data_IF_549408844432
#
_entry.id   IF_549408844432
#
_cell.length_a   1.000
_cell.length_b   1.000
_cell.length_c   1.000
_cell.angle_alpha   90.00
_cell.angle_beta   90.00
_cell.angle_gamma   90.00
#
_symmetry.space_group_name_H-M   'P 1'
#
loop_
_entity.id
_entity.type
_entity.pdbx_description
1 polymer ?
#
# COMPACT_ATOMS: atom_id res chain seq x y z
N UNK A 1 3.60 21.02 16.89
CA UNK A 1 2.16 20.95 17.11
C UNK A 1 1.51 19.44 16.59
N UNK A 2 0.39 18.96 16.72
CA UNK A 2 0.20 17.86 16.64
C UNK A 2 -0.67 17.64 15.40
N UNK A 3 -0.33 17.21 14.32
CA UNK A 3 -0.50 17.14 13.07
C UNK A 3 -1.94 16.70 13.00
N UNK A 4 -2.02 15.62 14.00
CA UNK A 4 -3.51 14.68 13.35
C UNK A 4 -4.40 15.63 14.22
N UNK A 5 -3.91 16.46 15.03
CA UNK A 5 -5.42 17.42 15.95
C UNK A 5 -5.41 18.55 15.03
N UNK A 6 -4.37 18.98 14.31
CA UNK A 6 -4.33 20.18 13.48
C UNK A 6 -5.25 19.52 11.72
N UNK A 7 -5.36 18.34 11.18
CA UNK A 7 -5.81 17.65 10.65
C UNK A 7 -7.58 17.93 10.75
N UNK A 8 -7.75 17.66 12.15
CA UNK A 8 -8.80 17.15 12.61
C UNK A 8 -9.51 18.85 12.62
N UNK A 9 -9.32 19.70 13.39
CA UNK A 9 -9.69 21.01 13.46
C UNK A 9 -9.91 21.63 11.68
N UNK A 10 -8.87 21.35 11.18
CA UNK A 10 -8.83 22.35 9.63
C UNK A 10 -10.23 20.97 8.70
N UNK A 11 -10.26 19.91 8.59
CA UNK A 11 -11.57 19.20 8.23
C UNK A 11 -12.64 19.68 9.07
N UNK A 12 -12.56 20.08 9.97
CA UNK A 12 -14.00 20.19 11.15
C UNK A 12 -14.52 22.03 10.88
N UNK A 13 -13.36 22.37 10.60
CA UNK A 13 -13.55 24.16 9.89
C UNK A 13 -13.80 24.34 8.80
N UNK A 14 -13.81 23.16 8.09
CA UNK A 14 -14.31 22.95 6.24
C UNK A 14 -15.57 22.80 6.34
N UNK A 15 -16.40 21.76 7.16
CA UNK A 15 -17.61 21.17 7.52
C UNK A 15 -17.75 20.01 7.04
N UNK A 16 -16.47 19.39 7.28
CA UNK A 16 -16.90 17.68 7.51
C UNK A 16 -16.54 17.43 8.33
N UNK A 17 -17.49 16.03 8.64
CA UNK A 17 -17.31 15.53 10.03
C UNK A 17 -15.87 14.33 9.70
N UNK A 18 -15.24 14.65 11.06
CA UNK A 18 -13.76 14.08 11.29
C UNK A 18 -13.87 13.16 12.74
N UNK A 19 -13.40 11.98 12.52
CA UNK A 19 -13.16 11.56 14.14
C UNK A 19 -11.92 10.33 14.01
N UNK A 20 -11.33 10.64 15.23
CA UNK A 20 -9.89 9.81 15.74
C UNK A 20 -10.17 8.64 15.87
N UNK A 21 -9.98 7.34 15.27
CA UNK A 21 -9.61 6.04 15.77
C UNK A 21 -8.61 5.63 16.54
N UNK A 22 -8.76 4.98 17.44
CA UNK A 22 -7.19 4.09 18.48
C UNK A 22 -7.67 3.30 18.33
N UNK A 23 -7.04 2.16 17.51
CA UNK A 23 -6.52 0.82 17.55
C UNK A 23 -5.89 0.45 17.89
N UNK A 24 -6.16 -0.72 19.19
CA UNK A 24 -5.42 -1.22 20.34
C UNK A 24 -5.94 -2.04 21.03
N UNK A 25 -5.29 -2.89 22.11
CA UNK A 25 -5.75 -3.63 22.75
C UNK A 25 -4.95 -2.85 24.39
N UNK A 26 -5.70 -2.45 25.35
CA UNK A 26 -5.26 -2.42 26.89
C UNK A 26 -5.58 -3.85 27.65
N UNK A 27 -4.92 -3.90 28.57
CA UNK A 27 -4.68 -4.50 30.22
C UNK A 27 -5.28 -3.55 31.09
N UNK A 28 -7.16 -3.67 31.42
CA UNK A 28 -7.10 -2.92 32.37
C UNK A 28 -6.47 -3.24 33.89
N UNK A 29 -6.79 -2.49 34.77
CA UNK A 29 -6.06 -2.41 36.11
C UNK A 29 -6.83 -3.91 37.21
N UNK A 30 -7.76 -4.71 36.51
CA UNK A 30 -8.25 -5.49 37.12
C UNK A 30 -7.44 -6.91 36.35
N UNK A 31 -6.90 -6.41 35.10
CA UNK A 31 -6.66 -7.74 34.33
C UNK A 31 -7.07 -8.21 33.28
N UNK A 32 -8.15 -7.66 32.71
CA UNK A 32 -9.18 -8.12 31.61
C UNK A 32 -8.45 -7.32 30.34
N UNK A 33 -8.45 -7.79 29.59
CA UNK A 33 -8.34 -6.85 27.94
C UNK A 33 -9.41 -6.14 27.32
N UNK A 34 -9.03 -4.87 27.01
CA UNK A 34 -9.87 -4.04 26.27
C UNK A 34 -9.73 -4.28 24.78
N UNK A 35 -10.35 -4.60 23.96
CA UNK A 35 -10.05 -4.63 22.72
C UNK A 35 -11.10 -3.02 22.01
N UNK A 36 -10.49 -2.09 21.32
CA UNK A 36 -11.43 -1.46 20.66
C UNK A 36 -11.85 -1.57 19.55
N UNK A 37 -12.03 -2.65 19.05
CA UNK A 37 -13.28 -3.80 18.01
C UNK A 37 -12.51 -3.24 16.43
N UNK A 38 -11.65 -2.37 16.37
CA UNK A 38 -11.18 -1.82 14.98
C UNK A 38 -10.41 -2.96 14.53
N UNK A 39 -10.16 -3.10 13.38
CA UNK A 39 -8.98 -4.45 12.87
C UNK A 39 -7.73 -3.46 12.63
N UNK A 40 -6.97 -4.20 12.90
CA UNK A 40 -5.42 -3.89 12.65
C UNK A 40 -4.97 -3.21 11.31
N UNK A 41 -4.76 -2.07 11.19
CA UNK A 41 -4.60 -0.90 9.93
C UNK A 41 -5.38 -0.10 9.54
N UNK A 42 -6.78 -0.65 10.00
CA UNK A 42 -7.71 0.64 10.53
C UNK A 42 -7.11 2.50 10.48
N UNK A 43 -7.29 2.95 9.58
CA UNK A 43 -6.79 4.51 9.45
C UNK A 43 -6.76 5.41 10.98
N UNK A 44 -6.24 6.04 11.37
CA UNK A 44 -5.76 7.13 12.25
C UNK A 44 -7.16 8.16 12.11
N UNK A 45 -6.99 8.71 11.24
CA UNK A 45 -8.26 9.58 10.94
C UNK A 45 -9.65 8.95 9.70
N UNK A 46 -11.17 8.87 10.10
CA UNK A 46 -12.20 8.92 9.34
C UNK A 46 -13.41 9.48 9.53
N UNK A 47 -14.22 9.49 8.41
CA UNK A 47 -15.11 10.51 8.40
C UNK A 47 -16.28 10.63 7.33
N UNK A 48 -16.86 11.79 7.14
CA UNK A 48 -17.79 12.04 5.90
C UNK A 48 -17.12 13.51 5.34
N UNK A 49 -17.87 13.43 3.92
CA UNK A 49 -17.49 14.80 3.12
C UNK A 49 -18.69 15.20 3.26
N UNK A 50 -18.73 16.34 3.29
CA UNK A 50 -20.06 17.18 3.56
C UNK A 50 -20.90 17.45 2.42
N UNK A 51 -20.69 17.39 1.41
CA UNK A 51 -21.15 18.01 0.07
C UNK A 51 -22.11 16.41 0.05
N UNK A 52 -21.62 15.36 -0.22
CA UNK A 52 -22.11 14.31 -0.86
C UNK A 52 -21.76 12.77 0.12
N UNK A 53 -21.99 13.03 1.58
CA UNK A 53 -21.57 11.91 2.64
C UNK A 53 -20.69 10.81 2.42
N UNK A 54 -19.71 10.76 1.24
CA UNK A 54 -18.85 10.33 1.11
C UNK A 54 -17.54 10.00 1.91
N UNK A 55 -17.71 8.76 2.51
CA UNK A 55 -16.84 8.10 3.63
C UNK A 55 -15.06 8.49 3.28
N UNK A 56 -14.63 9.04 4.31
CA UNK A 56 -12.84 9.07 4.13
C UNK A 56 -12.54 8.57 4.61
N UNK A 57 -11.11 8.22 4.84
CA UNK A 57 -10.19 7.74 5.79
C UNK A 57 -8.08 8.05 5.32
N UNK A 58 -7.91 8.45 6.50
CA UNK A 58 -6.91 9.15 6.28
C UNK A 58 -5.92 8.96 7.47
N UNK A 59 -4.29 7.92 6.90
CA UNK A 59 -3.27 7.61 7.94
C UNK A 59 -2.32 8.81 7.80
N UNK A 60 -2.14 9.03 8.92
CA UNK A 60 -1.29 10.27 8.99
C UNK A 60 0.18 9.74 9.81
N UNK A 61 1.09 10.43 8.80
CA UNK A 61 2.69 10.32 8.66
C UNK A 61 3.44 11.46 8.97
N UNK A 62 4.45 11.01 10.20
CA UNK A 62 5.49 11.81 10.27
C UNK A 62 6.99 11.46 9.90
N UNK A 63 7.06 12.88 9.55
CA UNK A 63 9.17 12.62 9.33
C UNK A 63 9.81 11.60 8.62
N UNK A 64 8.69 11.34 7.24
CA UNK A 64 9.25 10.35 6.50
C UNK A 64 8.89 9.14 6.49
N UNK A 65 7.96 8.49 8.04
CA UNK A 65 7.64 7.18 8.24
C UNK A 65 6.75 6.80 6.98
N UNK A 66 6.89 5.48 6.67
CA UNK A 66 5.67 4.92 6.11
C UNK A 66 4.63 4.00 6.86
N UNK A 67 3.72 4.19 5.91
CA UNK A 67 2.83 3.03 6.23
C UNK A 67 3.15 1.81 6.04
N UNK A 68 2.45 1.28 7.13
CA UNK A 68 2.72 -0.09 7.27
C UNK A 68 1.77 -0.94 6.38
N UNK A 69 2.09 -2.24 5.83
CA UNK A 69 1.15 -2.91 4.83
C UNK A 69 -0.07 -3.34 5.13
N UNK A 70 -0.16 -3.61 6.13
CA UNK A 70 -1.97 -3.48 6.73
C UNK A 70 -2.75 -2.73 6.50
N UNK A 71 -2.28 -0.91 6.64
CA UNK A 71 -2.60 -0.12 6.83
C UNK A 71 -2.95 0.53 5.22
N UNK A 72 -1.75 -0.44 4.11
CA UNK A 72 -1.61 0.37 2.81
C UNK A 72 -2.55 -0.77 2.48
N UNK A 73 -2.73 -1.94 2.70
CA UNK A 73 -4.08 -2.59 2.07
C UNK A 73 -5.38 -2.26 2.69
N UNK A 74 -5.20 -1.89 3.86
CA UNK A 74 -6.88 -1.20 4.16
C UNK A 74 -7.25 0.24 2.92
N UNK A 75 -6.56 1.21 3.16
CA UNK A 75 -6.86 2.38 2.37
C UNK A 75 -7.12 1.94 1.07
N UNK A 76 -6.21 0.76 0.60
CA UNK A 76 -6.33 0.24 -1.08
C UNK A 76 -7.97 -0.59 -0.74
N UNK A 77 -8.45 -0.83 -0.38
CA UNK A 77 -9.95 -1.57 0.10
C UNK A 77 -10.70 -0.74 0.36
N UNK A 78 -10.52 0.26 1.18
CA UNK A 78 -11.52 1.59 1.16
C UNK A 78 -11.99 2.38 -0.25
N UNK A 79 -10.66 2.63 -0.82
CA UNK A 79 -10.67 3.49 -2.00
C UNK A 79 -11.25 2.68 -3.23
N UNK A 80 -11.35 1.23 -2.93
CA UNK A 80 -11.77 -0.03 -3.94
C UNK A 80 -13.14 0.34 -3.74
N UNK A 81 -13.49 0.48 -2.59
CA UNK A 81 -14.99 0.40 -1.92
C UNK A 81 -15.91 1.96 -2.58
N UNK A 82 -15.11 3.42 -3.07
CA UNK A 82 -15.45 4.07 -3.39
C UNK A 82 -15.12 5.27 -1.96
N UNK A 83 -14.45 4.72 -1.13
CA UNK A 83 -13.70 5.53 -0.27
C UNK A 83 -13.17 6.60 -0.84
N UNK A 84 -12.65 7.85 -0.06
CA UNK A 84 -11.61 8.89 0.03
C UNK A 84 -10.72 8.38 0.78
N UNK A 85 -9.64 7.58 0.21
CA UNK A 85 -8.71 7.24 1.15
C UNK A 85 -7.23 7.35 1.11
N UNK A 86 -6.05 8.26 1.56
CA UNK A 86 -4.67 8.31 1.58
C UNK A 86 -4.32 8.03 2.61
N UNK A 87 -2.98 8.91 2.81
CA UNK A 87 -1.68 9.53 3.47
C UNK A 87 -1.60 10.67 3.53
N UNK A 88 -1.44 11.32 4.74
CA UNK A 88 -1.51 12.46 5.05
C UNK A 88 -0.16 12.94 5.70
N UNK A 89 1.19 13.55 5.51
CA UNK A 89 2.00 14.30 6.29
C UNK A 89 1.48 15.51 6.08
N UNK A 90 1.14 16.36 6.12
CA UNK A 90 0.40 17.09 5.99
C UNK A 90 -0.58 17.86 5.68
N UNK A 91 -1.69 18.86 6.33
CA UNK A 91 -2.67 19.37 5.90
C UNK A 91 -3.52 19.49 4.80
N UNK A 92 -2.98 20.10 4.10
CA UNK A 92 -2.80 20.07 2.27
C UNK A 92 -3.14 19.06 2.09
N UNK A 93 -2.33 17.36 2.43
CA UNK A 93 -2.41 16.32 1.85
C UNK A 93 -3.94 15.71 2.22
N UNK A 94 -4.44 16.03 3.95
CA UNK A 94 -5.79 15.39 4.01
C UNK A 94 -6.77 15.94 3.32
N UNK A 95 -6.21 17.55 3.11
CA UNK A 95 -7.33 17.87 2.07
C UNK A 95 -7.68 17.92 0.88
N UNK A 96 -6.30 17.72 0.11
CA UNK A 96 -6.71 16.72 -0.85
C UNK A 96 -7.35 15.41 -1.11
N UNK A 97 -6.97 14.52 -0.21
CA UNK A 97 -7.63 13.46 0.16
C UNK A 97 -9.23 13.48 0.00
N UNK A 98 -9.97 14.79 0.77
CA UNK A 98 -10.89 14.61 1.46
C UNK A 98 -11.78 15.74 0.18
N UNK A 99 -11.15 16.64 -0.44
CA UNK A 99 -11.56 17.50 -1.44
C UNK A 99 -11.15 17.84 -3.16
N UNK A 100 -10.09 16.99 -3.62
CA UNK A 100 -9.56 16.74 -4.78
C UNK A 100 -10.08 15.84 -5.60
N UNK A 101 -9.95 16.04 -6.33
CA UNK A 101 -9.99 14.77 -7.46
C UNK A 101 -9.83 13.23 -6.67
N UNK A 102 -10.96 12.25 -7.04
CA UNK A 102 -10.95 11.16 -6.92
C UNK A 102 -10.18 10.63 -7.60
N UNK A 103 -8.36 9.97 -6.59
CA UNK A 103 -7.79 9.36 -7.50
C UNK A 103 -8.10 7.58 -6.36
N UNK A 104 -7.63 6.77 -6.72
CA UNK A 104 -7.89 5.69 -6.44
C UNK A 104 -6.51 5.65 -5.52
N UNK A 105 -6.59 4.91 -4.37
CA UNK A 105 -5.72 4.82 -3.56
C UNK A 105 -4.66 3.50 -3.61
N UNK A 106 -3.76 3.45 -4.32
CA UNK A 106 -3.35 1.92 -5.06
C UNK A 106 -1.69 1.68 -4.01
N UNK A 107 -1.45 2.52 -2.87
CA UNK A 107 -0.40 2.33 -1.65
C UNK A 107 0.56 3.31 -1.85
N UNK A 108 1.72 3.54 -0.92
CA UNK A 108 2.81 3.82 -0.94
C UNK A 108 3.60 3.61 -2.55
N UNK A 109 3.89 4.46 -3.19
CA UNK A 109 4.57 3.55 -4.30
C UNK A 109 4.60 2.17 -4.11
N UNK A 110 3.73 1.47 -4.51
CA UNK A 110 3.64 0.30 -5.82
C UNK A 110 4.69 0.66 -6.86
N UNK A 111 5.00 1.79 -6.86
CA UNK A 111 6.42 2.49 -8.00
C UNK A 111 7.75 1.19 -7.65
N UNK A 112 7.93 0.69 -8.60
CA UNK A 112 9.23 0.16 -8.69
C UNK A 112 10.31 0.94 -8.34
N UNK A 113 11.14 0.60 -7.68
CA UNK A 113 12.48 1.82 -6.68
C UNK A 113 13.30 2.02 -8.16
N UNK A 114 13.27 1.10 -9.06
CA UNK A 114 14.14 1.60 -10.30
C UNK A 114 13.33 1.54 -11.79
N UNK A 115 11.86 2.04 -11.66
CA UNK A 115 10.94 1.89 -12.61
C UNK A 115 11.66 2.36 -13.82
N UNK A 116 12.55 3.81 -13.79
CA UNK A 116 12.48 4.46 -14.52
C UNK A 116 13.93 4.29 -15.16
N UNK A 117 14.70 3.24 -14.80
CA UNK A 117 16.21 2.71 -14.90
C UNK A 117 16.09 1.35 -15.78
N UNK A 118 14.87 0.37 -16.04
CA UNK A 118 14.85 -0.79 -16.34
C UNK A 118 13.68 -0.24 -17.12
N UNK A 119 13.66 -1.82 -18.30
CA UNK A 119 12.78 -1.58 -19.73
C UNK A 119 11.63 -2.64 -18.96
N UNK A 120 11.85 -3.69 -17.76
CA UNK A 120 10.42 -4.49 -16.62
C UNK A 120 9.91 -3.56 -15.93
N UNK A 121 9.94 -2.72 -15.78
CA UNK A 121 9.72 -1.69 -14.47
C UNK A 121 7.90 -1.62 -14.64
N UNK A 122 7.44 -1.52 -15.24
CA UNK A 122 5.65 -1.72 -15.88
C UNK A 122 5.21 -3.73 -15.13
N UNK A 123 5.80 -3.93 -15.59
CA UNK A 123 5.91 -5.65 -15.46
C UNK A 123 5.83 -5.79 -13.86
N UNK A 124 6.98 -5.17 -13.52
CA UNK A 124 7.47 -5.36 -11.91
C UNK A 124 6.34 -4.54 -11.03
N UNK A 125 5.67 -3.11 -11.55
CA UNK A 125 4.53 -2.73 -10.76
C UNK A 125 3.58 -3.74 -10.75
N UNK A 126 2.83 -4.52 -11.63
CA UNK A 126 1.76 -5.49 -12.04
C UNK A 126 2.28 -6.80 -10.84
N UNK A 127 3.46 -7.29 -10.65
CA UNK A 127 4.12 -8.19 -9.88
C UNK A 127 4.00 -7.84 -8.60
N UNK A 128 4.42 -6.67 -8.33
CA UNK A 128 4.37 -5.88 -6.74
C UNK A 128 2.71 -5.85 -6.63
N UNK A 129 1.73 -5.64 -7.08
CA UNK A 129 0.39 -4.77 -7.12
C UNK A 129 -0.02 -6.43 -6.85
N UNK A 130 0.19 -7.58 -7.68
CA UNK A 130 -0.38 -8.80 -7.12
C UNK A 130 0.19 -9.26 -5.78
N UNK A 131 1.63 -9.17 -5.30
CA UNK A 131 2.08 -10.13 -4.67
C UNK A 131 1.45 -8.72 -2.84
N UNK A 132 0.83 -7.45 -3.12
CA UNK A 132 0.62 -6.80 -2.46
C UNK A 132 -0.99 -7.29 -1.79
N UNK A 133 -1.73 -7.29 -2.58
CA UNK A 133 -2.47 -8.07 -2.63
C UNK A 133 -3.23 -9.58 -1.90
N UNK A 134 -1.78 -10.32 -1.98
CA UNK A 134 -1.86 -11.51 -1.53
C UNK A 134 -1.28 -12.07 -0.39
N UNK A 135 -0.04 -11.40 0.20
CA UNK A 135 0.82 -11.81 1.33
C UNK A 135 1.88 -10.82 1.36
N UNK A 136 1.89 -10.13 2.78
CA UNK A 136 2.85 -9.37 3.44
C UNK A 136 4.28 -10.24 3.10
N UNK A 137 4.80 -11.00 3.36
CA UNK A 137 5.91 -11.51 3.44
C UNK A 137 6.37 -11.58 2.09
N UNK A 138 5.62 -12.36 1.02
CA UNK A 138 5.37 -12.67 -0.45
C UNK A 138 5.66 -10.55 -1.06
N UNK A 139 4.93 -10.12 -0.81
CA UNK A 139 5.42 -8.62 -1.07
C UNK A 139 6.76 -7.86 -0.35
N UNK A 140 7.12 -7.81 0.15
CA UNK A 140 8.03 -7.40 1.29
C UNK A 140 9.51 -8.00 0.73
N UNK A 141 9.34 -9.80 0.31
CA UNK A 141 10.09 -10.23 -0.31
C UNK A 141 10.73 -9.77 -1.86
N UNK A 142 9.43 -9.42 -2.68
CA UNK A 142 9.29 -9.23 -3.57
C UNK A 142 10.31 -7.66 -4.26
N UNK A 143 9.61 -7.20 -3.23
CA UNK A 143 10.12 -5.57 -3.07
C UNK A 143 11.77 -5.58 -2.89
N UNK A 144 12.00 -6.21 -1.93
CA UNK A 144 13.65 -6.59 -1.70
C UNK A 144 14.22 -6.47 -2.42
N UNK A 145 14.14 -7.89 -3.66
CA UNK A 145 14.74 -8.43 -4.21
C UNK A 145 14.51 -7.43 -5.36
N UNK A 146 13.31 -6.54 -5.86
CA UNK A 146 13.64 -5.52 -7.13
C UNK A 146 14.24 -4.42 -6.52
N UNK A 147 14.31 -4.17 -5.00
CA UNK A 147 15.60 -3.20 -4.91
C UNK A 147 16.85 -3.36 -5.03
N UNK A 148 17.47 -4.60 -4.89
CA UNK A 148 18.20 -5.13 -5.08
C UNK A 148 19.02 -5.35 -6.24
N UNK A 149 18.00 -5.20 -7.83
CA UNK A 149 18.49 -4.99 -9.11
C UNK A 149 17.57 -5.97 -9.45
N UNK A 150 16.65 -6.91 -8.95
CA UNK A 150 16.24 -8.44 -9.95
C UNK A 150 15.64 -7.65 -11.09
N UNK A 151 15.20 -8.01 -12.15
CA UNK A 151 14.82 -7.62 -13.27
C UNK A 151 14.19 -9.29 -14.11
N UNK A 152 13.04 -8.79 -14.94
CA UNK A 152 12.09 -10.04 -15.59
C UNK A 152 12.86 -10.19 -16.80
N UNK A 153 13.36 -11.77 -17.04
CA UNK A 153 13.59 -12.42 -18.16
C UNK A 153 12.65 -13.16 -19.15
N UNK A 154 12.35 -13.00 -19.74
CA UNK A 154 11.32 -13.88 -20.36
C UNK A 154 11.71 -15.64 -20.48
N UNK A 155 10.44 -16.53 -20.21
CA UNK A 155 10.73 -18.21 -20.09
C UNK A 155 9.77 -18.71 -20.60
N UNK A 156 10.02 -19.74 -21.07
CA UNK A 156 9.43 -20.49 -22.04
C UNK A 156 8.07 -21.30 -21.29
N UNK A 157 8.63 -21.34 -19.51
CA UNK A 157 7.12 -22.06 -18.97
C UNK A 157 6.63 -21.44 -17.92
N UNK A 158 7.09 -20.27 -18.15
CA UNK A 158 6.64 -19.24 -17.02
C UNK A 158 5.94 -17.96 -17.53
N UNK A 159 6.43 -17.84 -18.67
CA UNK A 159 6.12 -16.04 -19.52
C UNK A 159 7.19 -15.70 -19.29
N UNK A 160 7.48 -15.36 -17.70
CA UNK A 160 8.56 -14.86 -16.98
C UNK A 160 9.29 -15.02 -15.93
N UNK A 161 10.80 -15.04 -16.14
CA UNK A 161 10.96 -15.11 -14.23
C UNK A 161 12.45 -14.08 -14.01
N UNK A 162 12.00 -14.31 -12.64
CA UNK A 162 13.09 -13.63 -11.80
C UNK A 162 14.78 -13.43 -11.87
N UNK A 163 15.37 -13.04 -12.09
CA UNK A 163 16.65 -12.82 -11.88
C UNK A 163 17.50 -11.65 -11.36
N UNK A 164 18.32 -12.24 -10.87
CA UNK A 164 19.30 -11.04 -10.38
C UNK A 164 20.62 -10.89 -10.80
N UNK A 165 21.02 -9.69 -10.03
CA UNK A 165 22.65 -9.29 -10.13
C UNK A 165 23.78 -10.32 -9.25
N UNK A 166 24.59 -10.08 -9.81
CA UNK A 166 25.67 -10.81 -9.18
C UNK A 166 25.70 -10.75 -7.60
N UNK A 167 25.85 -9.46 -7.55
CA UNK A 167 26.11 -8.27 -6.51
C UNK A 167 25.07 -8.94 -5.16
N UNK A 168 23.70 -9.35 -5.66
CA UNK A 168 22.81 -10.26 -4.91
C UNK A 168 22.90 -11.17 -3.59
N UNK A 169 23.56 -11.39 -2.97
CA UNK A 169 23.66 -12.20 -2.04
C UNK A 169 22.93 -13.34 -1.54
N UNK A 170 21.70 -12.17 -1.04
CA UNK A 170 20.70 -13.00 -0.33
C UNK A 170 19.81 -13.68 -1.32
N UNK A 171 19.69 -13.65 -2.30
CA UNK A 171 18.64 -14.40 -3.12
C UNK A 171 18.27 -15.62 -3.59
N UNK A 172 19.04 -16.49 -2.32
CA UNK A 172 18.64 -17.93 -2.19
C UNK A 172 17.72 -18.21 -1.22
N UNK A 173 18.42 -17.04 0.21
CA UNK A 173 17.43 -17.33 1.18
C UNK A 173 15.89 -16.29 1.04
N UNK A 174 15.55 -15.39 0.31
CA UNK A 174 14.74 -14.47 0.12
C UNK A 174 14.00 -14.98 -0.65
N UNK A 175 14.41 -16.41 -2.41
CA UNK A 175 13.62 -16.60 -2.59
C UNK A 175 12.84 -18.35 -2.09
N UNK A 176 13.02 -18.41 -0.96
CA UNK A 176 12.70 -19.38 0.25
C UNK A 176 11.43 -18.89 0.78
N UNK A 177 11.83 -17.76 0.52
CA UNK A 177 9.91 -17.08 0.92
C UNK A 177 9.11 -17.34 0.55
N UNK A 178 8.98 -17.13 -1.15
CA UNK A 178 8.51 -16.94 -2.09
C UNK A 178 8.05 -18.82 -2.48
N UNK A 179 8.64 -19.72 -1.71
CA UNK A 179 8.19 -21.21 -2.20
C UNK A 179 6.96 -21.52 -1.77
N UNK A 180 6.35 -20.63 -0.83
CA UNK A 180 5.19 -20.87 -0.14
C UNK A 180 3.93 -20.54 -1.21
N UNK A 181 4.30 -19.94 -1.65
CA UNK A 181 3.65 -18.92 -3.24
C UNK A 181 3.57 -19.57 -4.71
N UNK A 182 4.51 -20.51 -4.51
CA UNK A 182 5.41 -21.02 -6.09
C UNK A 182 4.02 -21.28 -6.85
N UNK A 183 2.94 -21.69 -6.77
CA UNK A 183 2.25 -22.09 -8.16
C UNK A 183 1.81 -21.13 -8.60
N UNK A 184 1.60 -19.81 -7.67
CA UNK A 184 0.24 -18.53 -7.96
C UNK A 184 1.31 -17.39 -8.31
N UNK A 185 2.78 -17.96 -7.91
CA UNK A 185 3.27 -16.72 -8.35
C UNK A 185 3.75 -16.95 -9.94
N UNK A 186 3.73 -18.35 -10.07
CA UNK A 186 4.00 -18.78 -11.37
C UNK A 186 2.77 -18.50 -12.67
N UNK A 187 2.12 -18.55 -11.69
CA UNK A 187 0.11 -18.29 -12.95
C UNK A 187 0.46 -16.82 -13.11
N UNK A 188 0.92 -15.73 -12.11
CA UNK A 188 0.92 -14.42 -12.17
C UNK A 188 2.18 -13.84 -13.13
N UNK A 189 3.18 -14.64 -13.07
CA UNK A 189 4.25 -14.44 -14.26
C UNK A 189 3.76 -14.87 -15.45
N UNK A 190 2.88 -16.01 -15.59
CA UNK A 190 2.54 -16.30 -17.13
C UNK A 190 1.30 -15.26 -17.59
N UNK A 191 0.85 -14.84 -16.73
CA UNK A 191 -0.05 -13.84 -16.61
C UNK A 191 0.26 -12.21 -17.06
N UNK A 192 1.30 -11.77 -16.95
CA UNK A 192 1.87 -10.39 -16.97
C UNK A 192 1.80 -9.90 -18.66
N UNK A 193 1.11 -8.76 -18.44
CA UNK A 193 1.41 -8.43 -20.31
C UNK A 193 2.01 -6.96 -19.93
N UNK A 194 2.26 -6.52 -21.26
CA UNK A 194 2.62 -4.78 -21.53
C UNK A 194 1.31 -4.42 -21.94
N UNK A 195 1.02 -3.34 -21.09
CA UNK A 195 0.50 -2.20 -21.32
C UNK A 195 0.05 -2.02 -22.79
N UNK A 196 -0.60 -2.32 -23.68
CA UNK A 196 -0.93 -1.44 -25.00
C UNK A 196 -1.20 -0.31 -24.55
N UNK A 197 -0.21 0.97 -24.88
CA UNK A 197 -0.07 2.18 -24.87
C UNK A 197 1.18 2.46 -24.99
N UNK A 198 1.58 2.64 -26.56
CA UNK A 198 3.18 2.94 -27.19
C UNK A 198 3.15 2.43 -28.40
N UNK A 199 2.44 1.76 -29.31
CA UNK A 199 2.83 1.25 -30.62
C UNK A 199 1.55 2.03 -31.46
N UNK A 200 2.12 3.47 -31.73
CA UNK A 200 1.84 4.44 -32.64
C UNK A 200 2.76 4.75 -33.04
#
# INVERSE_FOLDING_TARGET
>A
MDLLKEIMVTLSARGHHVFRANVGTARTVDGRYFNTGLPKGFSDLFGTVKENGQAFFIEVKYGGNTASFVQENFLSQMSKAGCRAGLAYSVDDALNIVEGPQVPYLGQDVSDPIKEQTRDGELWNQLLMWASLKDEKVFSTLRKMRANGCTLATDQKTGYKIVHPDSYTDYDEDRKVLLACARELMHRLLTLRWSAAGEE
#
